data_IF_309811877931
#
_entry.id   IF_309811877931
#
_cell.length_a   1.000
_cell.length_b   1.000
_cell.length_c   1.000
_cell.angle_alpha   90.00
_cell.angle_beta   90.00
_cell.angle_gamma   90.00
#
_symmetry.space_group_name_H-M   'P 1'
#
loop_
_entity.id
_entity.type
_entity.pdbx_description
1 polymer ?
#
# COMPACT_ATOMS: atom_id res chain seq x y z
N UNK A 1 -13.82 18.80 -29.41
CA UNK A 1 -13.13 18.11 -27.85
C UNK A 1 -14.31 17.37 -27.37
N UNK A 2 -14.63 16.00 -26.98
CA UNK A 2 -15.96 14.88 -26.79
C UNK A 2 -15.11 15.07 -25.11
N UNK A 3 -16.32 15.16 -24.56
CA UNK A 3 -16.68 15.08 -22.94
C UNK A 3 -17.14 13.68 -22.51
N UNK A 4 -16.93 13.18 -21.79
CA UNK A 4 -17.29 11.89 -21.24
C UNK A 4 -17.26 12.26 -19.70
N UNK A 5 -18.37 11.49 -19.59
CA UNK A 5 -19.14 11.45 -18.16
C UNK A 5 -18.07 10.52 -17.12
N UNK A 6 -17.63 10.92 -16.01
CA UNK A 6 -16.86 10.17 -14.91
C UNK A 6 -17.92 9.63 -13.86
N UNK A 7 -17.73 9.01 -13.05
CA UNK A 7 -18.33 8.63 -11.71
C UNK A 7 -17.47 7.62 -11.38
N UNK A 8 -17.14 8.20 -10.19
CA UNK A 8 -15.63 7.46 -9.22
C UNK A 8 -16.80 7.11 -7.71
N UNK A 9 -16.41 5.96 -7.13
CA UNK A 9 -16.53 5.28 -6.58
C UNK A 9 -15.53 4.44 -5.60
N UNK A 10 -15.31 5.09 -4.23
CA UNK A 10 -14.34 4.27 -3.52
C UNK A 10 -14.68 3.55 -2.19
N UNK A 11 -14.09 2.46 -1.95
CA UNK A 11 -14.32 2.01 -0.34
C UNK A 11 -13.05 2.28 0.83
N UNK A 12 -12.63 3.16 1.55
CA UNK A 12 -13.66 4.30 2.39
C UNK A 12 -14.54 4.82 1.45
N UNK A 13 -15.15 5.81 1.50
CA UNK A 13 -15.99 7.29 1.03
C UNK A 13 -15.34 8.36 1.25
N UNK A 14 -15.25 9.35 0.39
CA UNK A 14 -14.78 11.18 0.60
C UNK A 14 -13.17 10.70 0.55
N UNK A 15 -12.79 10.55 -0.39
CA UNK A 15 -11.68 10.11 -0.87
C UNK A 15 -10.98 11.32 -1.69
N UNK A 16 -9.63 12.16 -1.70
CA UNK A 16 -9.69 12.72 -2.67
C UNK A 16 -8.90 11.98 -3.50
N UNK A 17 -9.52 12.60 -5.20
CA UNK A 17 -9.36 12.29 -6.59
C UNK A 17 -8.32 13.56 -7.05
N UNK A 18 -7.32 13.22 -7.93
CA UNK A 18 -7.02 13.70 -8.74
C UNK A 18 -7.00 13.21 -9.89
N UNK A 19 -7.10 14.31 -10.76
CA UNK A 19 -7.24 13.52 -12.34
C UNK A 19 -5.70 15.15 -13.06
N UNK A 20 -4.86 14.22 -13.69
CA UNK A 20 -4.24 14.65 -14.09
C UNK A 20 -3.16 15.88 -13.37
N UNK A 21 -2.96 15.39 -12.01
CA UNK A 21 -2.46 16.34 -10.71
C UNK A 21 -3.21 17.16 -10.60
N UNK A 22 -4.62 17.45 -10.78
CA UNK A 22 -5.18 18.26 -10.04
C UNK A 22 -6.14 17.76 -9.22
N UNK A 23 -6.83 18.06 -7.97
CA UNK A 23 -7.79 17.70 -7.26
C UNK A 23 -9.39 17.87 -7.95
N UNK A 24 -9.79 17.00 -8.17
CA UNK A 24 -11.33 17.31 -9.04
C UNK A 24 -12.40 16.76 -7.84
N UNK A 25 -12.31 16.75 -6.58
CA UNK A 25 -13.05 16.08 -5.47
C UNK A 25 -12.43 15.26 -4.66
N UNK A 26 -13.95 14.48 -3.90
CA UNK A 26 -13.89 13.95 -2.96
C UNK A 26 -14.73 12.66 -3.46
N UNK A 27 -14.66 11.43 -3.36
CA UNK A 27 -15.65 10.14 -4.26
C UNK A 27 -16.88 10.78 -2.69
N UNK A 28 -18.11 9.88 -3.41
CA UNK A 28 -18.38 9.66 -4.56
C UNK A 28 -18.34 11.03 -5.53
N UNK A 29 -17.55 10.57 -6.99
CA UNK A 29 -17.83 11.31 -7.48
C UNK A 29 -18.48 11.55 -8.87
N UNK A 30 -19.62 11.53 -9.33
CA UNK A 30 -20.76 11.44 -10.50
C UNK A 30 -20.89 12.51 -11.14
N UNK A 31 -20.39 11.89 -12.52
CA UNK A 31 -21.06 12.61 -13.36
C UNK A 31 -19.74 13.79 -13.93
N UNK A 32 -19.13 13.84 -13.77
CA UNK A 32 -18.05 15.08 -14.03
C UNK A 32 -17.56 14.78 -15.01
N UNK A 33 -17.48 16.04 -15.91
CA UNK A 33 -17.23 15.56 -17.32
C UNK A 33 -15.44 15.20 -17.43
N UNK A 34 -15.22 15.23 -18.51
CA UNK A 34 -13.63 14.84 -18.27
C UNK A 34 -13.22 14.88 -20.36
N UNK A 35 -12.36 15.13 -20.77
CA UNK A 35 -12.14 15.06 -22.25
C UNK A 35 -11.56 13.56 -22.17
N UNK A 36 -11.98 13.01 -23.85
CA UNK A 36 -11.59 11.93 -24.39
C UNK A 36 -9.96 12.12 -24.53
N UNK A 37 -9.12 10.87 -23.98
CA UNK A 37 -7.78 10.92 -24.46
C UNK A 37 -7.18 9.97 -23.63
N UNK A 38 -6.24 10.20 -23.05
CA UNK A 38 -5.60 9.68 -22.11
C UNK A 38 -5.39 10.48 -20.57
N UNK A 39 -5.79 10.12 -19.87
CA UNK A 39 -5.88 10.57 -18.13
C UNK A 39 -5.24 9.58 -16.69
N UNK A 40 -4.97 10.58 -15.94
CA UNK A 40 -3.59 9.68 -14.85
C UNK A 40 -5.00 10.08 -13.70
N UNK A 41 -5.41 9.07 -13.00
CA UNK A 41 -5.93 9.16 -11.34
C UNK A 41 -4.91 8.81 -10.38
N UNK A 42 -5.00 9.84 -9.03
CA UNK A 42 -4.34 9.48 -8.30
C UNK A 42 -5.50 9.50 -7.10
N UNK A 43 -5.56 8.57 -6.00
CA UNK A 43 -6.40 8.81 -5.20
C UNK A 43 -5.87 8.37 -3.72
N UNK A 44 -5.92 8.82 -3.05
CA UNK A 44 -5.30 9.24 -1.87
C UNK A 44 -6.22 9.40 -0.55
N UNK A 45 -6.24 8.69 0.45
CA UNK A 45 -6.32 8.92 2.05
C UNK A 45 -5.88 8.85 3.30
N UNK A 46 -5.49 9.30 4.12
CA UNK A 46 -5.00 8.86 5.14
C UNK A 46 -5.00 7.40 5.92
N UNK A 47 -4.44 6.65 6.18
CA UNK A 47 -4.29 5.67 6.83
C UNK A 47 -4.31 4.44 5.87
N UNK A 48 -4.22 5.03 4.53
CA UNK A 48 -4.64 4.03 3.10
C UNK A 48 -3.78 4.08 2.11
N UNK A 49 -3.01 2.81 1.52
CA UNK A 49 -2.08 3.34 0.24
C UNK A 49 -2.55 3.78 -0.72
N UNK A 50 -1.88 4.49 -1.08
CA UNK A 50 -2.76 5.25 -2.27
C UNK A 50 -2.62 4.45 -3.65
N UNK A 51 -3.63 4.97 -4.60
CA UNK A 51 -4.14 4.30 -5.89
C UNK A 51 -3.71 5.08 -6.99
N UNK A 52 -2.72 4.86 -8.27
CA UNK A 52 -2.41 5.89 -9.25
C UNK A 52 -3.08 4.45 -10.14
N UNK A 53 -3.93 5.05 -11.31
CA UNK A 53 -4.64 4.69 -11.95
C UNK A 53 -4.65 5.49 -13.52
N UNK A 54 -4.01 4.92 -14.74
CA UNK A 54 -4.39 5.48 -16.35
C UNK A 54 -5.13 4.81 -16.48
N UNK A 55 -6.23 5.46 -17.58
CA UNK A 55 -6.77 5.19 -18.47
C UNK A 55 -6.80 6.37 -19.68
N UNK A 56 -7.02 5.38 -20.42
CA UNK A 56 -7.77 6.13 -22.27
C UNK A 56 -9.24 5.99 -21.71
N UNK A 57 -9.52 7.34 -22.03
CA UNK A 57 -10.85 7.80 -21.98
C UNK A 57 -11.57 7.71 -23.31
N UNK A 58 -12.86 6.52 -23.93
CA UNK A 58 -12.78 6.87 -25.41
C UNK A 58 -14.32 7.67 -25.43
N UNK A 59 -14.64 8.38 -26.54
CA UNK A 59 -15.15 9.42 -26.06
C UNK A 59 -16.75 9.30 -26.38
N UNK A 60 -17.32 8.42 -26.86
CA UNK A 60 -18.64 7.80 -26.93
C UNK A 60 -19.00 6.64 -25.51
N UNK A 61 -18.24 6.58 -24.20
CA UNK A 61 -19.03 5.72 -23.85
C UNK A 61 -18.35 6.89 -21.88
N UNK A 62 -19.70 6.74 -21.17
CA UNK A 62 -19.52 7.01 -19.71
C UNK A 62 -18.57 6.09 -19.26
N UNK A 63 -17.71 6.41 -18.12
CA UNK A 63 -16.85 5.99 -17.40
C UNK A 63 -17.23 5.76 -15.70
N UNK A 64 -17.20 4.22 -14.88
CA UNK A 64 -17.31 3.99 -14.02
C UNK A 64 -16.33 3.50 -13.59
N UNK A 65 -15.80 3.77 -12.39
CA UNK A 65 -14.85 3.61 -11.50
C UNK A 65 -14.93 3.65 -10.46
N UNK A 66 -14.38 2.47 -9.84
CA UNK A 66 -14.94 1.59 -8.51
C UNK A 66 -13.08 0.78 -8.27
N UNK A 67 -13.12 2.21 -6.94
CA UNK A 67 -11.88 1.37 -6.04
C UNK A 67 -11.71 1.20 -4.57
N UNK A 68 -11.35 -0.10 -4.10
CA UNK A 68 -10.87 -0.17 -2.79
C UNK A 68 -9.98 -0.38 -2.37
N UNK A 69 -9.70 0.65 -1.52
CA UNK A 69 -8.37 0.68 -0.91
C UNK A 69 -7.93 0.09 0.43
N UNK A 70 -6.68 0.12 0.23
CA UNK A 70 -6.43 -0.90 1.26
C UNK A 70 -5.19 0.21 2.56
N UNK A 71 -5.98 -0.74 3.56
CA UNK A 71 -5.42 0.44 4.77
C UNK A 71 -3.91 -0.23 5.30
N UNK A 72 -3.41 0.75 5.59
CA UNK A 72 -2.08 0.86 5.74
C UNK A 72 -1.57 0.90 7.40
N UNK A 73 -0.77 0.21 7.47
CA UNK A 73 -0.53 0.24 9.37
C UNK A 73 0.89 0.00 9.40
N UNK A 74 1.68 0.61 10.52
CA UNK A 74 3.04 1.27 11.35
C UNK A 74 3.47 -0.34 12.16
N UNK A 75 4.39 -0.68 11.12
CA UNK A 75 4.73 -1.94 11.77
C UNK A 75 6.48 -1.24 12.08
N UNK A 76 6.40 -1.90 13.16
CA UNK A 76 8.24 -1.80 13.81
C UNK A 76 9.00 -3.17 13.76
N UNK A 77 10.26 -3.14 12.83
CA UNK A 77 11.22 -4.62 13.50
C UNK A 77 11.96 -4.35 14.14
N UNK A 78 12.45 -5.24 14.96
CA UNK A 78 13.08 -5.27 16.39
C UNK A 78 13.82 -6.33 16.29
N UNK A 79 15.12 -5.94 16.48
CA UNK A 79 16.39 -7.46 16.86
C UNK A 79 17.38 -6.90 17.49
N UNK A 80 17.60 -7.95 18.40
CA UNK A 80 19.03 -7.91 19.04
C UNK A 80 19.92 -8.85 18.22
N UNK A 81 20.22 -9.31 17.58
CA UNK A 81 20.56 -10.02 16.49
C UNK A 81 21.51 -9.02 16.11
N UNK A 82 23.10 -9.73 15.89
CA UNK A 82 23.80 -8.92 14.69
C UNK A 82 24.11 -9.97 13.10
N UNK A 83 24.56 -9.11 12.24
CA UNK A 83 24.95 -9.55 11.29
C UNK A 83 23.86 -10.69 10.63
N UNK A 84 22.70 -10.28 10.35
CA UNK A 84 21.74 -10.69 9.52
C UNK A 84 20.78 -9.40 8.70
N UNK A 85 20.55 -10.16 7.48
CA UNK A 85 19.93 -8.79 6.65
C UNK A 85 18.26 -9.80 6.76
N UNK A 86 17.56 -8.42 6.85
CA UNK A 86 16.04 -8.67 6.63
C UNK A 86 15.10 -8.33 5.47
N UNK A 87 14.68 -9.09 4.83
CA UNK A 87 14.02 -8.97 3.29
C UNK A 87 12.48 -9.04 3.47
N UNK A 88 11.97 -7.95 3.07
CA UNK A 88 10.08 -8.23 2.87
C UNK A 88 9.84 -8.31 1.77
N UNK A 89 9.32 -9.14 1.33
CA UNK A 89 8.38 -9.47 0.04
C UNK A 89 9.28 -9.12 -1.18
N UNK A 90 10.39 -9.85 -1.00
CA UNK A 90 11.06 -9.96 -1.82
C UNK A 90 11.96 -8.08 -2.25
N UNK A 91 11.47 -7.33 -2.25
CA UNK A 91 11.64 -5.89 -2.26
C UNK A 91 12.82 -4.80 -1.26
N UNK A 92 12.10 -5.29 -0.14
CA UNK A 92 13.01 -4.47 0.78
C UNK A 92 13.45 -5.00 1.78
N UNK A 93 14.85 -4.28 1.61
CA UNK A 93 16.62 -5.23 3.01
C UNK A 93 16.55 -4.09 3.90
N UNK A 94 16.96 -4.24 4.84
CA UNK A 94 17.59 -3.70 5.74
C UNK A 94 18.32 -4.93 6.40
N UNK A 95 19.35 -3.82 7.85
CA UNK A 95 20.27 -4.70 8.43
C UNK A 95 20.14 -3.98 9.61
N UNK A 96 19.42 -2.72 9.83
CA UNK A 96 19.28 -2.28 11.06
C UNK A 96 18.46 -3.05 12.25
N UNK A 97 18.96 -2.78 13.27
CA UNK A 97 18.03 -3.68 14.48
C UNK A 97 16.85 -2.93 14.67
N UNK A 98 16.87 -1.68 13.85
CA UNK A 98 15.06 -1.10 14.89
C UNK A 98 14.80 -0.79 13.43
N UNK A 99 13.66 -0.69 12.14
CA UNK A 99 13.24 0.29 11.31
C UNK A 99 12.07 -0.03 11.62
N UNK A 100 11.25 1.02 11.59
CA UNK A 100 9.49 1.47 11.28
C UNK A 100 9.31 1.23 9.57
N UNK A 101 8.06 0.91 8.97
CA UNK A 101 7.69 1.12 8.16
C UNK A 101 5.99 1.22 7.78
N UNK A 102 5.46 0.93 6.83
CA UNK A 102 3.84 1.03 6.53
C UNK A 102 3.93 -0.07 5.75
N UNK A 103 2.58 -1.25 6.39
CA UNK A 103 2.24 -1.96 5.49
C UNK A 103 1.09 -2.17 5.19
N UNK A 104 1.02 -2.40 3.84
CA UNK A 104 -0.67 -2.74 3.40
C UNK A 104 -1.27 -3.78 4.46
N UNK A 105 -2.67 -3.54 4.52
CA UNK A 105 -2.95 -4.66 5.28
C UNK A 105 -3.20 -6.40 4.50
N UNK A 106 -2.92 -7.57 5.72
CA UNK A 106 -2.72 -8.45 4.52
C UNK A 106 -1.34 -9.14 5.55
N UNK A 107 -0.94 -10.52 3.90
CA UNK A 107 0.24 -11.02 4.85
C UNK A 107 1.50 -10.84 4.33
N UNK A 108 2.88 -10.48 4.91
CA UNK A 108 3.68 -9.90 4.02
C UNK A 108 5.15 -11.70 4.67
N UNK A 109 6.09 -11.39 3.69
CA UNK A 109 6.82 -12.74 3.63
C UNK A 109 8.22 -12.14 4.09
N UNK A 110 8.30 -12.42 5.22
CA UNK A 110 10.04 -11.78 5.60
C UNK A 110 11.03 -13.40 5.73
N UNK A 111 12.02 -13.00 5.42
CA UNK A 111 13.08 -13.67 5.28
C UNK A 111 14.67 -13.18 5.37
N UNK A 112 14.87 -14.08 6.28
CA UNK A 112 16.03 -13.67 6.97
C UNK A 112 17.73 -14.63 6.68
N UNK A 113 18.32 -13.56 5.78
CA UNK A 113 19.76 -14.04 5.65
C UNK A 113 20.88 -13.73 6.79
N UNK A 114 21.65 -14.50 6.77
CA UNK A 114 23.41 -14.68 7.21
C UNK A 114 24.14 -15.28 6.19
N UNK A 115 24.96 -14.27 6.26
CA UNK A 115 26.35 -14.86 5.23
C UNK A 115 25.61 -15.51 3.32
N UNK A 116 24.04 -15.28 3.01
CA UNK A 116 24.12 -14.92 1.90
C UNK A 116 22.98 -16.51 1.65
N UNK A 117 23.02 -16.74 3.16
CA UNK A 117 21.78 -17.88 2.94
C UNK A 117 20.53 -17.72 4.01
N UNK A 118 19.58 -18.03 3.33
CA UNK A 118 18.11 -18.10 4.20
C UNK A 118 18.17 -18.47 5.13
N UNK A 119 18.32 -18.48 6.50
CA UNK A 119 18.27 -18.98 7.26
C UNK A 119 17.19 -18.71 8.61
N UNK A 120 15.45 -18.05 7.34
CA UNK A 120 14.40 -18.06 8.45
C UNK A 120 13.61 -17.01 7.33
N UNK A 121 12.39 -18.03 7.41
CA UNK A 121 11.06 -16.99 6.79
C UNK A 121 9.91 -17.42 6.94
N UNK A 122 9.13 -16.51 7.43
CA UNK A 122 7.57 -16.16 8.01
C UNK A 122 7.18 -15.39 7.35
N UNK A 123 5.82 -15.28 7.61
CA UNK A 123 4.65 -14.61 7.34
C UNK A 123 4.07 -13.98 8.27
N UNK A 124 4.35 -12.22 8.17
CA UNK A 124 3.84 -11.73 9.10
C UNK A 124 2.44 -10.79 9.12
N UNK A 125 1.63 -10.98 9.46
CA UNK A 125 0.49 -10.24 9.26
C UNK A 125 -0.04 -8.94 9.86
N UNK A 126 0.10 -7.67 8.79
CA UNK A 126 -0.57 -6.38 9.27
C UNK A 126 -1.89 -6.28 8.86
N UNK A 127 -2.73 -6.55 10.12
CA UNK A 127 -3.70 -6.27 10.57
C UNK A 127 -3.81 -5.01 11.43
N UNK A 128 -2.65 -4.23 11.86
CA UNK A 128 -3.14 -3.62 13.28
C UNK A 128 -1.65 -3.00 13.56
N UNK A 129 -0.82 -1.71 13.74
CA UNK A 129 0.03 -1.17 14.52
C UNK A 129 0.92 -2.41 15.44
N UNK A 130 1.73 -2.62 15.05
CA UNK A 130 2.47 -3.65 15.55
C UNK A 130 4.21 -3.38 15.77
N UNK A 131 4.50 -4.01 16.50
CA UNK A 131 6.17 -4.13 16.91
C UNK A 131 6.51 -5.90 16.84
N UNK A 132 7.17 -5.97 15.56
CA UNK A 132 7.60 -7.69 15.60
C UNK A 132 9.11 -7.80 16.15
N UNK A 133 9.51 -8.37 17.27
CA UNK A 133 10.66 -8.32 17.60
C UNK A 133 11.32 -10.02 17.02
N UNK A 134 12.33 -9.78 16.58
CA UNK A 134 13.30 -10.91 15.85
C UNK A 134 14.11 -11.63 16.69
N UNK A 135 13.97 -12.94 16.91
CA UNK A 135 14.47 -13.49 17.89
C UNK A 135 15.84 -14.94 16.65
N UNK A 136 16.56 -14.68 16.46
CA UNK A 136 17.42 -16.03 16.01
C UNK A 136 17.32 -17.60 16.46
N UNK A 137 17.50 -17.09 17.62
CA UNK A 137 17.97 -18.75 18.19
C UNK A 137 16.72 -19.87 18.17
N UNK A 138 15.69 -18.97 17.79
CA UNK A 138 14.13 -19.95 18.28
C UNK A 138 13.35 -19.30 16.86
N UNK A 139 13.97 -18.67 16.29
CA UNK A 139 13.30 -18.43 15.27
C UNK A 139 11.77 -17.50 15.45
N UNK A 140 11.83 -16.99 17.26
CA UNK A 140 10.51 -17.20 17.67
C UNK A 140 9.80 -15.52 16.88
N UNK A 141 8.90 -15.32 16.98
CA UNK A 141 8.05 -14.23 16.70
C UNK A 141 7.36 -13.77 17.90
N UNK A 142 7.44 -12.28 18.64
CA UNK A 142 6.73 -11.61 19.52
C UNK A 142 6.22 -10.10 18.84
N UNK A 143 4.82 -10.37 18.74
CA UNK A 143 3.59 -9.63 18.40
C UNK A 143 3.16 -8.35 19.66
N UNK A 144 3.74 -7.43 19.42
CA UNK A 144 3.50 -6.56 20.56
C UNK A 144 2.22 -5.39 19.95
N UNK A 145 1.36 -4.93 20.35
CA UNK A 145 0.29 -4.18 20.16
C UNK A 145 -0.12 -3.06 20.50
N UNK A 146 0.53 -1.86 19.74
CA UNK A 146 0.46 -0.60 20.12
C UNK A 146 -0.50 -0.36 20.71
#
# INVERSE_FOLDING_TARGET
VSNVSLSINTIPEQVEVFLDGDIIGKTPIVGKKITSGYHSFAIKKDGYAPISYDIHVNRSKSINLDFFMNPIYNIKFKTDETGLIFELNDEHRWTEKVIAMQLEAGDHRLRVYKVDEIIDEQIITADQPLTFQYYLKKGTVVNSIR
#
